data_IF_082298536634
#
_entry.id   IF_082298536634
#
_cell.length_a   1.000
_cell.length_b   1.000
_cell.length_c   1.000
_cell.angle_alpha   90.00
_cell.angle_beta   90.00
_cell.angle_gamma   90.00
#
_symmetry.space_group_name_H-M   'P 1'
#
loop_
_entity.id
_entity.type
_entity.pdbx_description
1 polymer ?
#
# COMPACT_ATOMS: atom_id res chain seq x y z
N UNK A 1 -74.47 -14.10 23.46
CA UNK A 1 -74.32 -15.03 24.20
C UNK A 1 -73.80 -16.25 24.23
N UNK A 2 -72.49 -16.83 24.72
CA UNK A 2 -71.48 -17.63 25.22
C UNK A 2 -70.65 -18.18 23.97
N UNK A 3 -69.79 -18.80 24.21
CA UNK A 3 -69.07 -19.65 24.37
C UNK A 3 -67.69 -19.05 24.25
N UNK A 4 -66.47 -18.46 25.77
CA UNK A 4 -65.17 -18.95 25.67
C UNK A 4 -64.52 -20.37 25.69
N UNK A 5 -63.71 -20.65 25.02
CA UNK A 5 -62.87 -22.11 24.86
C UNK A 5 -61.76 -21.38 25.35
N UNK A 6 -61.18 -21.67 26.43
CA UNK A 6 -59.96 -21.91 27.17
C UNK A 6 -58.74 -23.27 26.54
N UNK A 7 -57.90 -22.42 25.53
CA UNK A 7 -56.76 -23.73 25.32
C UNK A 7 -55.73 -23.07 25.83
N UNK A 8 -54.96 -23.63 26.76
CA UNK A 8 -54.07 -23.73 27.63
C UNK A 8 -53.26 -24.10 26.89
N UNK A 9 -52.11 -23.45 26.34
CA UNK A 9 -51.16 -23.44 25.51
C UNK A 9 -49.42 -23.20 26.53
N UNK A 10 -48.83 -24.52 27.05
CA UNK A 10 -47.73 -24.63 27.16
C UNK A 10 -46.47 -24.30 26.19
N UNK A 11 -46.48 -22.59 26.19
CA UNK A 11 -45.47 -22.32 25.37
C UNK A 11 -43.90 -22.32 26.43
N UNK A 12 -43.14 -23.53 26.26
CA UNK A 12 -41.85 -23.21 26.62
C UNK A 12 -41.11 -22.14 26.49
N UNK A 13 -40.67 -20.90 26.68
CA UNK A 13 -39.41 -19.99 26.28
C UNK A 13 -38.75 -20.55 26.42
N UNK A 14 -38.35 -21.57 25.15
CA UNK A 14 -36.44 -21.84 25.44
C UNK A 14 -35.58 -20.52 25.44
N UNK A 15 -34.71 -20.58 26.58
CA UNK A 15 -33.54 -19.57 26.88
C UNK A 15 -32.61 -19.66 25.93
N UNK A 16 -32.79 -19.15 24.55
CA UNK A 16 -31.49 -19.44 24.00
C UNK A 16 -30.71 -19.00 24.28
N UNK A 17 -29.56 -19.44 25.39
CA UNK A 17 -27.96 -18.91 25.74
C UNK A 17 -27.01 -18.87 24.71
N UNK A 18 -27.35 -17.33 24.25
CA UNK A 18 -25.61 -16.99 23.09
C UNK A 18 -24.55 -17.32 23.71
N UNK A 19 -24.07 -18.23 23.43
CA UNK A 19 -22.88 -18.00 23.54
C UNK A 19 -22.49 -17.11 22.82
N UNK A 20 -21.62 -16.05 23.96
CA UNK A 20 -20.88 -14.99 23.02
C UNK A 20 -19.29 -15.65 22.94
N UNK A 21 -19.17 -16.17 21.52
CA UNK A 21 -18.24 -16.44 21.39
C UNK A 21 -17.01 -14.83 21.19
N UNK A 22 -16.27 -15.29 22.12
CA UNK A 22 -14.92 -13.70 21.72
C UNK A 22 -14.67 -14.28 20.60
N UNK A 23 -14.72 -13.20 19.90
CA UNK A 23 -14.18 -13.21 18.33
C UNK A 23 -12.61 -12.03 18.89
N UNK A 24 -11.66 -13.13 18.89
CA UNK A 24 -10.57 -12.29 18.61
C UNK A 24 -10.31 -11.50 17.88
N UNK A 25 -10.99 -10.36 17.83
CA UNK A 25 -11.05 -9.65 15.82
C UNK A 25 -9.81 -8.66 15.79
N UNK A 26 -8.79 -8.85 17.30
CA UNK A 26 -7.79 -8.00 16.48
C UNK A 26 -6.03 -9.04 16.96
N UNK A 27 -6.10 -9.13 15.13
CA UNK A 27 -4.98 -10.02 14.84
C UNK A 27 -3.84 -9.46 15.02
N UNK A 28 -2.88 -10.27 15.63
CA UNK A 28 -1.61 -10.46 16.08
C UNK A 28 -1.10 -8.53 15.31
N UNK A 29 -0.84 -7.90 16.38
CA UNK A 29 -0.23 -6.59 16.55
C UNK A 29 1.33 -6.97 16.54
N UNK A 30 1.94 -8.00 16.72
CA UNK A 30 3.66 -7.78 16.30
C UNK A 30 3.48 -7.74 14.56
N UNK A 31 5.07 -6.83 14.68
CA UNK A 31 5.47 -6.63 13.51
C UNK A 31 5.58 -7.43 12.57
N UNK A 32 5.26 -7.71 11.23
CA UNK A 32 5.41 -8.79 9.98
C UNK A 32 6.12 -8.97 9.50
N UNK A 33 6.80 -10.07 9.35
CA UNK A 33 8.48 -10.29 8.72
C UNK A 33 8.45 -9.90 7.01
N UNK A 34 9.58 -9.06 6.83
CA UNK A 34 9.60 -9.02 5.71
C UNK A 34 10.64 -9.89 4.91
N UNK A 35 10.29 -10.67 3.90
CA UNK A 35 11.07 -11.43 3.22
C UNK A 35 11.73 -10.33 2.35
N UNK A 36 13.71 -10.53 2.19
CA UNK A 36 14.33 -8.80 1.70
C UNK A 36 15.42 -10.32 0.83
N UNK A 37 15.31 -11.26 0.82
CA UNK A 37 16.23 -12.00 0.20
C UNK A 37 16.15 -11.92 -1.17
N UNK A 38 15.61 -11.12 -1.95
CA UNK A 38 15.87 -10.56 -3.06
C UNK A 38 16.52 -9.73 -3.71
N UNK A 39 16.65 -8.94 -2.33
CA UNK A 39 17.67 -7.13 -2.40
C UNK A 39 19.11 -7.75 -2.01
N UNK A 40 19.98 -6.89 -2.65
CA UNK A 40 21.23 -6.76 -2.39
C UNK A 40 21.64 -6.78 -1.07
N UNK A 41 22.29 -7.46 -0.38
CA UNK A 41 23.06 -7.39 0.92
C UNK A 41 23.51 -5.94 1.41
N UNK A 42 23.29 -5.44 2.81
CA UNK A 42 23.50 -4.22 3.14
C UNK A 42 23.89 -4.94 4.41
N UNK A 43 25.30 -4.15 4.67
CA UNK A 43 26.15 -4.55 6.06
C UNK A 43 25.18 -4.25 7.47
N UNK A 44 25.92 -5.12 8.39
CA UNK A 44 25.35 -4.65 10.06
C UNK A 44 25.25 -3.24 10.50
N UNK A 45 26.29 -2.47 9.36
CA UNK A 45 25.90 -1.14 9.90
C UNK A 45 24.85 -0.24 9.10
N UNK A 46 23.99 0.53 10.07
CA UNK A 46 23.33 0.82 9.31
C UNK A 46 23.86 2.38 8.14
N UNK A 47 23.70 2.27 6.81
CA UNK A 47 23.79 3.22 5.87
C UNK A 47 23.14 4.28 6.64
N UNK A 48 23.27 5.30 5.81
CA UNK A 48 22.85 6.65 6.12
C UNK A 48 21.95 7.55 5.26
N UNK A 49 22.24 6.57 3.92
CA UNK A 49 21.63 6.96 2.46
C UNK A 49 21.01 5.97 2.24
N UNK A 50 19.70 5.89 1.23
CA UNK A 50 19.33 4.84 0.71
C UNK A 50 19.59 4.10 -0.57
N UNK A 51 20.04 2.76 -0.44
CA UNK A 51 21.36 1.98 -0.74
C UNK A 51 19.97 1.47 -2.50
N UNK A 52 18.90 1.71 -2.36
CA UNK A 52 18.14 0.95 -3.38
C UNK A 52 17.24 2.03 -4.40
N UNK A 53 17.80 3.18 -4.08
CA UNK A 53 17.68 4.13 -5.12
C UNK A 53 17.62 3.37 -7.04
N UNK A 54 17.33 3.68 -7.99
CA UNK A 54 17.61 3.51 -9.47
C UNK A 54 18.91 3.83 -9.94
N UNK A 55 19.61 5.44 -9.44
CA UNK A 55 20.80 5.16 -9.79
C UNK A 55 21.92 4.40 -9.32
N UNK A 56 21.65 4.50 -8.38
CA UNK A 56 22.43 3.75 -7.19
C UNK A 56 22.57 1.93 -7.13
N UNK A 57 21.58 1.03 -7.07
CA UNK A 57 21.48 0.04 -7.49
C UNK A 57 20.58 -0.66 -8.74
N UNK A 58 20.57 0.16 -9.59
CA UNK A 58 19.71 -0.20 -10.85
C UNK A 58 18.06 -0.06 -11.04
N UNK A 59 17.55 -0.22 -12.06
CA UNK A 59 16.30 0.03 -12.07
C UNK A 59 15.81 -1.39 -11.47
N UNK A 60 16.08 -2.88 -11.87
CA UNK A 60 15.76 -3.63 -11.25
C UNK A 60 15.17 -4.14 -9.52
N UNK A 61 16.66 -3.71 -9.53
CA UNK A 61 16.93 -3.69 -7.78
C UNK A 61 15.71 -2.40 -7.23
N UNK A 62 15.72 -1.13 -7.98
CA UNK A 62 14.71 -0.35 -7.36
C UNK A 62 13.23 -0.80 -7.52
N UNK A 63 12.94 -1.67 -8.67
CA UNK A 63 11.53 -2.23 -8.88
C UNK A 63 11.07 -2.99 -7.61
N UNK A 64 12.11 -4.00 -7.28
CA UNK A 64 11.97 -5.12 -6.57
C UNK A 64 12.16 -4.40 -4.96
N UNK A 65 12.78 -3.16 -4.59
CA UNK A 65 12.82 -2.93 -3.30
C UNK A 65 11.41 -2.06 -2.61
N UNK A 66 10.60 -1.11 -4.06
CA UNK A 66 9.43 -0.76 -4.52
C UNK A 66 8.45 -1.90 -4.23
N UNK A 67 8.59 -3.06 -4.80
CA UNK A 67 7.44 -4.57 -4.18
C UNK A 67 7.45 -4.63 -3.11
N UNK A 68 8.94 -5.27 -2.54
CA UNK A 68 9.05 -5.62 -0.79
C UNK A 68 8.28 -4.56 -0.18
N UNK A 69 8.70 -3.28 -0.52
CA UNK A 69 8.70 -2.04 0.21
C UNK A 69 7.30 -2.02 0.72
N UNK A 70 6.29 -2.31 -0.45
CA UNK A 70 4.86 -2.02 -0.67
C UNK A 70 4.05 -3.00 0.07
N UNK A 71 4.40 -3.97 0.29
CA UNK A 71 3.77 -5.34 1.26
C UNK A 71 4.55 -4.67 2.89
N UNK A 72 6.04 -4.27 2.37
CA UNK A 72 6.17 -4.27 4.25
C UNK A 72 5.60 -3.38 4.78
N UNK A 73 5.40 -2.44 3.62
CA UNK A 73 4.56 -0.79 4.94
C UNK A 73 2.93 -0.92 4.83
N UNK A 74 2.29 -1.77 3.73
CA UNK A 74 1.05 -2.16 4.71
C UNK A 74 0.46 -3.36 5.43
N UNK A 75 1.58 -3.90 5.31
CA UNK A 75 1.77 -5.05 7.12
C UNK A 75 1.75 -3.98 8.15
N UNK A 76 2.91 -3.26 8.46
CA UNK A 76 3.41 -2.70 9.75
C UNK A 76 3.48 -1.03 9.68
N UNK A 77 3.26 -0.27 8.62
CA UNK A 77 3.10 1.32 8.55
C UNK A 77 1.46 1.98 8.15
N UNK A 78 0.96 1.22 7.57
CA UNK A 78 -0.10 1.78 6.88
C UNK A 78 -1.54 2.28 7.80
N UNK A 79 -1.60 1.35 9.14
CA UNK A 79 -2.57 1.36 9.97
C UNK A 79 -2.35 3.16 10.64
N UNK A 80 -1.25 3.41 10.79
CA UNK A 80 -0.77 4.80 11.28
C UNK A 80 -0.27 5.55 10.39
N UNK A 81 0.81 5.68 9.56
CA UNK A 81 0.71 6.53 8.26
C UNK A 81 -0.60 6.65 6.95
N UNK A 82 -1.55 5.48 6.74
CA UNK A 82 -2.03 5.59 6.13
C UNK A 82 -1.96 4.66 4.83
N UNK A 83 -3.00 4.28 3.91
CA UNK A 83 -2.86 3.03 2.99
C UNK A 83 -1.76 4.21 1.55
N UNK A 84 -1.22 3.60 1.31
CA UNK A 84 -0.21 4.50 -0.03
C UNK A 84 0.90 5.39 0.86
N UNK A 85 1.64 5.16 2.24
CA UNK A 85 1.65 6.61 3.37
C UNK A 85 0.78 7.58 2.99
N UNK A 86 -0.70 7.62 2.49
CA UNK A 86 -1.50 8.99 2.75
C UNK A 86 -2.21 9.10 3.97
N UNK A 87 -1.77 9.92 4.92
CA UNK A 87 -2.31 9.68 6.26
C UNK A 87 -3.96 10.19 6.43
N UNK A 88 -4.60 9.86 7.46
CA UNK A 88 -5.52 9.99 7.76
C UNK A 88 -5.80 10.74 9.19
N UNK A 89 -4.90 11.65 9.36
CA UNK A 89 -4.29 12.36 10.69
C UNK A 89 -3.83 11.87 11.86
N UNK A 90 -3.76 10.24 12.23
CA UNK A 90 -3.28 9.89 13.50
C UNK A 90 -1.76 9.69 13.30
N UNK A 91 -1.24 9.89 12.63
CA UNK A 91 0.48 9.96 12.24
C UNK A 91 0.65 11.22 11.11
N UNK A 92 1.91 11.54 10.58
CA UNK A 92 2.50 12.00 9.45
C UNK A 92 2.19 11.75 8.38
N UNK A 93 2.04 12.27 7.51
CA UNK A 93 1.56 11.49 5.61
C UNK A 93 3.00 11.41 5.49
N UNK A 94 3.63 10.05 5.09
CA UNK A 94 5.11 10.06 4.50
C UNK A 94 5.55 10.26 3.77
N UNK A 95 4.71 10.74 2.64
CA UNK A 95 5.25 11.37 1.37
C UNK A 95 5.96 12.61 1.09
N UNK A 96 5.75 12.97 2.01
CA UNK A 96 6.19 14.84 2.26
C UNK A 96 7.77 14.75 3.04
N UNK A 97 8.27 13.04 3.13
CA UNK A 97 9.55 12.97 3.91
C UNK A 97 10.56 12.97 1.97
N UNK A 98 11.32 13.94 2.18
CA UNK A 98 11.84 14.07 0.98
C UNK A 98 12.72 12.78 0.64
N UNK A 99 13.17 13.02 -0.76
CA UNK A 99 13.96 12.29 -1.10
C UNK A 99 15.62 12.17 -1.19
N UNK A 100 15.62 12.53 0.08
CA UNK A 100 17.24 13.47 -0.32
C UNK A 100 18.01 12.42 0.92
N UNK A 101 18.90 12.76 1.35
CA UNK A 101 20.36 12.56 2.18
C UNK A 101 19.40 13.24 3.78
N UNK A 102 19.09 14.45 3.51
CA UNK A 102 18.16 14.78 4.88
C UNK A 102 16.64 13.67 5.50
N UNK A 103 16.12 13.41 4.35
CA UNK A 103 14.89 12.68 4.59
C UNK A 103 15.31 10.91 4.87
N UNK A 104 16.25 10.64 4.57
CA UNK A 104 16.83 9.36 4.42
C UNK A 104 17.74 9.18 6.55
N UNK A 105 17.93 10.61 6.72
CA UNK A 105 18.69 10.62 8.27
C UNK A 105 17.53 10.73 9.00
N UNK A 106 15.91 11.21 8.42
CA UNK A 106 14.74 11.27 9.54
C UNK A 106 14.34 9.92 9.53
N UNK A 107 14.47 8.95 8.24
CA UNK A 107 13.53 8.00 8.14
C UNK A 107 14.40 6.87 8.56
N UNK A 108 15.46 6.62 8.91
CA UNK A 108 16.56 5.88 9.31
C UNK A 108 16.85 6.02 11.26
N UNK A 109 16.41 7.14 11.61
CA UNK A 109 16.28 7.51 13.07
C UNK A 109 15.00 6.91 13.56
N UNK A 110 13.83 7.16 12.83
CA UNK A 110 12.95 7.04 13.03
C UNK A 110 12.10 5.56 12.97
N UNK A 111 12.72 5.15 12.06
CA UNK A 111 12.44 3.66 11.87
C UNK A 111 13.32 2.45 12.72
N UNK A 112 14.64 2.61 12.88
CA UNK A 112 15.53 2.06 14.14
C UNK A 112 15.01 2.24 15.49
N UNK A 113 14.72 3.45 16.01
CA UNK A 113 14.38 3.60 17.24
C UNK A 113 12.96 4.19 18.03
N UNK A 114 12.33 4.13 16.39
CA UNK A 114 10.70 4.63 17.16
C UNK A 114 10.58 6.02 17.44
N UNK A 115 9.51 6.30 18.25
CA UNK A 115 9.23 7.90 18.69
C UNK A 115 8.53 7.58 20.27
N UNK A 116 9.06 8.30 20.89
CA UNK A 116 8.26 8.30 22.07
C UNK A 116 8.48 9.63 22.75
N UNK A 117 7.16 10.30 23.07
CA UNK A 117 6.41 11.38 23.64
C UNK A 117 6.20 11.51 25.06
N UNK A 118 6.31 12.05 25.84
CA UNK A 118 6.07 11.83 27.44
C UNK A 118 6.14 10.67 28.25
N UNK A 119 6.79 9.86 27.52
CA UNK A 119 6.69 8.42 27.78
C UNK A 119 5.98 7.44 27.69
N UNK A 120 5.44 7.87 26.19
CA UNK A 120 4.00 7.40 25.67
C UNK A 120 4.79 7.20 24.08
N UNK A 121 4.73 5.58 23.54
CA UNK A 121 5.60 5.61 22.67
C UNK A 121 4.41 5.52 21.41
N UNK A 122 4.48 6.24 20.67
CA UNK A 122 3.56 7.11 19.02
C UNK A 122 4.31 6.26 17.91
N UNK A 123 5.18 5.67 17.84
CA UNK A 123 5.61 5.02 16.75
C UNK A 123 6.65 3.61 17.38
N UNK A 124 6.32 2.92 17.02
CA UNK A 124 7.33 1.38 17.27
C UNK A 124 8.77 1.85 16.79
N UNK A 125 9.94 1.09 17.72
CA UNK A 125 11.27 0.69 16.72
C UNK A 125 11.23 -0.39 16.49
N UNK A 126 11.70 -0.28 14.75
CA UNK A 126 11.73 -0.94 13.63
C UNK A 126 12.80 -1.91 13.34
N UNK A 127 14.10 -1.02 13.92
CA UNK A 127 15.38 -1.37 13.77
C UNK A 127 15.72 -2.67 13.51
N UNK A 128 15.86 -3.52 15.09
CA UNK A 128 16.25 -4.73 14.88
C UNK A 128 14.76 -5.89 14.54
N UNK A 129 13.43 -5.36 14.60
CA UNK A 129 12.43 -6.46 14.61
C UNK A 129 12.62 -6.82 12.89
N UNK A 130 12.77 -5.88 12.03
CA UNK A 130 12.08 -5.68 10.58
C UNK A 130 14.36 -6.03 9.86
N UNK A 131 14.72 -5.17 10.58
CA UNK A 131 16.02 -5.36 9.73
C UNK A 131 16.22 -4.54 8.89
N UNK A 132 17.64 -3.87 8.45
CA UNK A 132 18.22 -2.50 7.39
C UNK A 132 17.39 -3.07 6.12
N UNK A 133 17.59 -4.24 5.64
CA UNK A 133 17.22 -4.45 4.08
C UNK A 133 15.63 -4.08 3.88
N UNK A 134 14.82 -4.64 4.97
CA UNK A 134 13.55 -4.04 5.37
C UNK A 134 12.91 -2.61 5.28
N UNK A 135 13.92 -1.79 6.47
CA UNK A 135 13.68 -0.41 6.32
C UNK A 135 13.81 0.48 5.44
N UNK A 136 15.02 0.19 4.72
CA UNK A 136 15.23 0.70 3.25
C UNK A 136 14.39 0.58 1.83
N UNK A 137 13.76 -1.19 2.05
CA UNK A 137 12.77 -1.38 0.36
C UNK A 137 11.53 -0.08 1.51
N UNK A 138 11.25 -0.51 2.70
CA UNK A 138 10.06 0.93 2.77
C UNK A 138 10.36 1.87 2.49
N UNK A 139 11.20 2.36 2.53
CA UNK A 139 11.96 4.24 2.25
C UNK A 139 11.48 3.96 0.82
N UNK A 140 12.19 2.87 0.13
CA UNK A 140 12.45 3.79 -1.19
C UNK A 140 11.10 3.35 -2.16
N UNK A 141 9.64 2.09 -1.38
CA UNK A 141 8.37 2.95 -1.50
C UNK A 141 7.97 4.02 -1.26
N UNK A 142 7.61 4.72 0.18
CA UNK A 142 7.45 5.73 0.26
C UNK A 142 7.91 6.82 -0.63
N UNK A 143 9.40 6.88 -1.09
CA UNK A 143 9.67 7.87 -1.85
C UNK A 143 8.81 7.88 -3.33
N UNK A 144 8.48 6.49 -3.91
CA UNK A 144 7.73 6.47 -5.01
C UNK A 144 6.57 7.06 -4.94
N UNK A 145 5.84 7.69 -3.67
CA UNK A 145 4.29 7.84 -3.90
C UNK A 145 3.88 8.94 -4.55
N UNK A 146 2.65 8.97 -5.51
CA UNK A 146 2.76 10.32 -6.10
C UNK A 146 2.16 11.45 -4.97
N UNK A 147 2.13 12.63 -5.80
CA UNK A 147 1.82 13.83 -4.82
C UNK A 147 -0.04 13.64 -5.44
N UNK A 148 -0.71 14.34 -4.24
CA UNK A 148 -2.12 14.60 -4.73
C UNK A 148 -2.53 15.15 -5.82
N UNK A 149 -3.83 14.72 -6.43
CA UNK A 149 -3.91 14.96 -7.15
C UNK A 149 -3.77 14.76 -8.85
N UNK A 150 -2.31 13.99 -8.41
CA UNK A 150 -1.24 13.62 -9.54
C UNK A 150 -2.15 12.76 -10.80
N UNK A 151 -2.95 12.32 -11.21
CA UNK A 151 -3.36 11.70 -12.09
C UNK A 151 -4.95 12.65 -12.43
N UNK A 152 -5.56 13.96 -12.03
CA UNK A 152 -6.36 14.19 -12.07
C UNK A 152 -6.75 14.33 -13.60
N UNK A 153 -5.40 15.05 -14.16
CA UNK A 153 -5.26 15.76 -15.62
C UNK A 153 -5.93 14.57 -16.34
N UNK A 154 -5.28 13.03 -16.06
CA UNK A 154 -5.72 11.74 -16.88
C UNK A 154 -6.30 10.46 -16.53
N UNK A 155 -7.76 11.38 -14.89
CA UNK A 155 -8.39 10.56 -14.70
C UNK A 155 -9.51 9.97 -15.45
N UNK A 156 -10.39 11.15 -15.93
CA UNK A 156 -11.06 9.95 -17.21
C UNK A 156 -10.80 9.29 -18.22
N UNK A 157 -9.45 9.43 -18.67
CA UNK A 157 -9.05 8.55 -19.45
C UNK A 157 -8.28 7.01 -18.97
N UNK A 158 -8.22 7.28 -17.97
CA UNK A 158 -7.86 5.93 -16.78
C UNK A 158 -9.07 5.15 -16.72
N UNK A 159 -9.87 6.05 -16.57
CA UNK A 159 -11.42 5.33 -16.01
C UNK A 159 -11.68 4.91 -17.39
N UNK A 160 -11.33 5.39 -18.37
CA UNK A 160 -11.90 4.34 -20.05
C UNK A 160 -11.11 3.58 -20.33
N UNK A 161 -9.46 3.33 -20.30
CA UNK A 161 -8.80 2.28 -20.11
C UNK A 161 -9.32 0.99 -19.39
N UNK A 162 -10.10 1.56 -18.05
CA UNK A 162 -10.27 0.57 -17.27
C UNK A 162 -10.95 -0.09 -17.87
N UNK A 163 -12.51 0.21 -18.49
CA UNK A 163 -13.51 -0.01 -18.85
C UNK A 163 -13.53 -1.28 -20.12
N UNK A 164 -12.41 -0.44 -20.87
CA UNK A 164 -12.41 -0.84 -21.87
C UNK A 164 -11.03 -2.13 -22.00
N UNK A 165 -10.24 -2.23 -20.71
CA UNK A 165 -9.62 -3.65 -20.24
C UNK A 165 -10.54 -4.86 -19.50
N UNK A 166 -11.64 -4.19 -18.98
CA UNK A 166 -12.23 -4.94 -18.19
C UNK A 166 -13.39 -5.67 -19.02
N UNK A 167 -13.56 -4.93 -20.24
CA UNK A 167 -14.68 -5.11 -21.62
C UNK A 167 -13.97 -6.43 -22.06
N UNK A 168 -12.31 -6.04 -22.68
CA UNK A 168 -11.93 -6.95 -22.98
C UNK A 168 -12.17 -6.75 -24.84
N UNK A 169 -13.09 -5.15 -24.98
CA UNK A 169 -13.53 -5.24 -26.72
C UNK A 169 -12.85 -4.24 -26.49
N UNK A 170 -12.08 -4.42 -28.34
CA UNK A 170 -11.30 -3.25 -28.80
C UNK A 170 -9.63 -3.18 -27.98
N UNK A 171 -9.49 -3.98 -27.51
CA UNK A 171 -8.53 -3.70 -26.97
C UNK A 171 -7.26 -3.66 -27.93
N UNK A 172 -6.36 -3.17 -28.14
CA UNK A 172 -4.72 -3.48 -28.34
C UNK A 172 -3.98 -2.86 -27.54
N UNK A 173 -3.50 -4.16 -26.96
CA UNK A 173 -2.58 -3.91 -26.01
C UNK A 173 -0.84 -3.17 -25.83
N UNK A 174 -0.43 -3.22 -26.69
CA UNK A 174 0.65 -2.52 -27.25
C UNK A 174 0.30 -0.98 -27.11
N UNK A 175 -1.22 -0.49 -27.65
CA UNK A 175 -1.11 0.79 -27.84
C UNK A 175 -1.55 1.08 -26.47
N UNK A 176 -2.06 0.27 -25.51
CA UNK A 176 -2.52 0.87 -24.04
C UNK A 176 -1.37 0.88 -23.21
N UNK A 177 -0.77 -0.25 -23.26
CA UNK A 177 0.78 0.08 -22.65
C UNK A 177 1.42 0.99 -22.74
N UNK A 178 1.63 1.11 -23.89
CA UNK A 178 2.59 2.90 -24.31
C UNK A 178 1.63 3.77 -23.45
N UNK A 179 0.38 3.62 -24.06
CA UNK A 179 -0.65 5.41 -23.83
C UNK A 179 -0.23 5.57 -22.16
N UNK A 180 -0.28 3.91 -21.28
CA UNK A 180 -0.52 4.21 -19.82
C UNK A 180 1.38 4.29 -19.43
N UNK A 181 2.30 4.06 -20.20
CA UNK A 181 3.27 4.34 -19.77
C UNK A 181 3.53 6.04 -19.58
N UNK A 182 2.89 6.37 -21.03
CA UNK A 182 3.43 7.89 -21.00
C UNK A 182 2.75 8.78 -20.01
N UNK A 183 1.68 8.21 -19.46
CA UNK A 183 1.04 8.74 -18.29
C UNK A 183 1.44 8.40 -17.14
N UNK A 184 2.12 7.37 -16.76
CA UNK A 184 3.22 7.02 -15.63
C UNK A 184 4.01 8.42 -15.76
N UNK A 185 4.70 8.82 -16.80
CA UNK A 185 5.63 9.22 -16.94
C UNK A 185 5.74 10.81 -16.27
N UNK A 186 4.32 11.47 -16.30
CA UNK A 186 3.94 12.38 -16.19
C UNK A 186 3.08 12.40 -14.73
N UNK A 187 3.41 11.61 -14.05
CA UNK A 187 3.26 11.18 -12.60
C UNK A 187 4.26 11.69 -11.76
N UNK A 188 4.01 13.11 -11.02
CA UNK A 188 5.07 13.63 -10.00
C UNK A 188 5.05 12.29 -8.58
N UNK A 189 6.32 12.60 -7.86
CA UNK A 189 5.99 12.22 -6.20
C UNK A 189 5.79 13.37 -5.79
N UNK A 190 5.45 13.33 -4.54
CA UNK A 190 5.27 14.28 -3.23
C UNK A 190 6.43 14.39 -2.62
N UNK A 191 7.39 13.44 -2.42
CA UNK A 191 8.93 13.02 -1.95
C UNK A 191 10.14 13.72 -2.73
N UNK A 192 9.55 14.44 -4.16
CA UNK A 192 11.03 14.84 -5.19
C UNK A 192 11.67 13.55 -6.00
N UNK A 193 11.30 12.29 -5.29
CA UNK A 193 11.78 11.85 -6.31
C UNK A 193 11.42 11.28 -7.55
N UNK A 194 12.39 10.76 -8.59
CA UNK A 194 12.23 11.13 -10.02
C UNK A 194 11.22 10.28 -10.40
N UNK A 195 11.00 9.16 -10.08
CA UNK A 195 9.76 7.76 -10.42
C UNK A 195 9.08 8.00 -9.43
N UNK A 196 7.34 8.11 -9.59
CA UNK A 196 6.64 7.47 -9.06
C UNK A 196 6.18 5.77 -9.65
N UNK A 197 5.43 5.41 -8.57
CA UNK A 197 4.83 3.78 -8.54
C UNK A 197 3.49 4.47 -8.19
N UNK A 198 2.93 4.76 -9.81
CA UNK A 198 1.80 5.23 -10.11
C UNK A 198 1.07 3.88 -10.32
N UNK A 199 -0.70 4.09 -10.35
CA UNK A 199 -1.70 2.95 -11.06
C UNK A 199 -1.58 2.37 -12.36
N UNK A 200 -1.33 3.88 -12.84
CA UNK A 200 -0.73 3.61 -14.49
C UNK A 200 -0.03 2.98 -14.87
N UNK A 201 1.47 3.34 -14.20
CA UNK A 201 2.89 2.03 -14.09
C UNK A 201 2.65 0.56 -14.17
N UNK A 202 1.92 0.58 -13.27
CA UNK A 202 1.21 -0.57 -13.11
C UNK A 202 0.75 -1.46 -14.11
N UNK A 203 -0.42 -0.79 -13.63
CA UNK A 203 -1.13 -1.38 -15.16
C UNK A 203 -0.51 -1.49 -16.12
N UNK A 204 0.22 -0.62 -16.58
CA UNK A 204 0.89 -0.68 -18.09
C UNK A 204 1.99 -2.17 -17.86
N UNK A 205 2.57 -2.72 -16.59
CA UNK A 205 3.55 -3.68 -16.63
C UNK A 205 2.68 -5.14 -16.37
N UNK A 206 1.26 -4.74 -16.00
CA UNK A 206 0.45 -6.05 -16.38
C UNK A 206 0.07 -6.66 -17.57
N UNK A 207 -0.29 -5.53 -18.63
CA UNK A 207 -0.91 -5.72 -19.47
C UNK A 207 0.46 -6.51 -20.32
N UNK A 208 -0.31 -7.45 -21.32
CA UNK A 208 0.55 -8.49 -22.14
C UNK A 208 -0.80 -9.01 -23.05
N UNK A 209 -0.34 -9.63 -24.22
CA UNK A 209 -1.30 -10.52 -25.14
C UNK A 209 -2.31 -10.75 -24.71
N UNK A 210 -1.92 -11.82 -23.59
CA UNK A 210 -2.92 -12.50 -23.04
C UNK A 210 -4.15 -11.38 -22.41
N UNK A 211 -5.44 -12.11 -22.95
CA UNK A 211 -6.65 -10.99 -22.31
C UNK A 211 -7.13 -11.24 -20.82
N UNK A 212 -6.56 -12.71 -19.81
CA UNK A 212 -6.21 -12.27 -18.81
C UNK A 212 -5.76 -11.35 -17.97
N UNK A 213 -4.07 -10.86 -18.31
CA UNK A 213 -3.89 -9.49 -18.04
C UNK A 213 -4.82 -8.72 -17.75
N UNK A 214 -5.04 -8.21 -18.47
CA UNK A 214 -6.25 -7.27 -19.28
C UNK A 214 -7.18 -7.46 -17.59
N UNK A 215 -7.71 -8.09 -17.22
CA UNK A 215 -8.71 -8.44 -16.23
C UNK A 215 -7.89 -7.77 -15.01
N UNK A 216 -6.70 -8.27 -14.51
CA UNK A 216 -5.40 -7.94 -13.70
C UNK A 216 -5.39 -6.01 -13.49
N UNK A 217 -4.89 -5.93 -14.69
CA UNK A 217 -4.79 -4.41 -15.29
C UNK A 217 -6.12 -3.43 -14.75
N UNK A 218 -6.93 -4.02 -15.00
CA UNK A 218 -8.37 -3.24 -14.70
C UNK A 218 -8.84 -3.44 -13.77
N UNK A 219 -8.66 -4.25 -12.76
CA UNK A 219 -8.28 -4.35 -11.40
C UNK A 219 -7.75 -3.72 -10.27
N UNK A 220 -6.13 -3.57 -10.46
CA UNK A 220 -4.98 -2.51 -10.64
C UNK A 220 -5.88 -1.15 -10.65
N UNK A 221 -5.97 -0.63 -11.68
CA UNK A 221 -7.08 0.88 -12.50
C UNK A 221 -8.21 0.95 -11.33
N UNK A 222 -8.82 -0.11 -11.28
CA UNK A 222 -10.31 0.09 -10.20
C UNK A 222 -9.65 0.50 -9.02
N UNK A 223 -8.90 -0.21 -8.47
CA UNK A 223 -8.14 -0.01 -6.96
C UNK A 223 -7.48 1.02 -6.77
N UNK A 224 -6.62 1.65 -7.61
CA UNK A 224 -6.06 2.77 -7.82
C UNK A 224 -6.87 3.92 -8.05
N UNK A 225 -7.66 4.05 -8.98
CA UNK A 225 -8.61 5.48 -8.94
C UNK A 225 -9.74 5.32 -7.63
N UNK A 226 -9.81 4.09 -7.23
CA UNK A 226 -10.29 4.58 -5.83
C UNK A 226 -9.78 5.32 -4.89
N UNK A 227 -8.88 5.23 -4.54
CA UNK A 227 -7.83 5.74 -3.36
C UNK A 227 -7.51 7.06 -3.81
N UNK A 228 -7.89 8.19 -5.01
CA UNK A 228 -7.19 9.11 -5.30
C UNK A 228 -8.49 10.18 -4.95
N UNK A 229 -9.44 9.97 -4.31
CA UNK A 229 -10.41 11.06 -4.01
C UNK A 229 -10.33 11.27 -2.45
#
# INVERSE_FOLDING_TARGET
MSKRTHRTGHAVFALAIAAATTVWAHGDVAPQPINTDALPDVGEEWLGLNPYRADTAGEEVWQKAVDIGSSGFNQNCARCHGLGAVSGGLAPDLRFLEASDYGDEWFVERFQHGYTQDGITKMPAFGEVLGQKAGWAIRTYIETRPEDGALDASSDRLHEIRDQLASGEGVDPAALKTELTDIAATVKTASGAPVADSVAARAAAEITDDPATWKTAAETLTIGLSASH
#
